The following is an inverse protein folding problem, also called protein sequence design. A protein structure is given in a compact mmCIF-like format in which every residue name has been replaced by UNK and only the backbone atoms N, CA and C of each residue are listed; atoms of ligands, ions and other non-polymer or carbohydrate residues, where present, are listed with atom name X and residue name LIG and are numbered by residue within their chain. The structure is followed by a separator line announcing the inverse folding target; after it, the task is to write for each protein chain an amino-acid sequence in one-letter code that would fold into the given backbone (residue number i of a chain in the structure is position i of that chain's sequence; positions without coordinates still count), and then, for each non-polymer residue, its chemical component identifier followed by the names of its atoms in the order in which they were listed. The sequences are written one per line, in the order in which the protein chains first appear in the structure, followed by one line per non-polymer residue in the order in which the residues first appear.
data_IF_157813733580
#
_entry.id   IF_157813733580
#
_cell.length_a   1.000
_cell.length_b   1.000
_cell.length_c   1.000
_cell.angle_alpha   90.00
_cell.angle_beta   90.00
_cell.angle_gamma   90.00
#
_symmetry.space_group_name_H-M   'P 1'
#
loop_
_entity.id
_entity.type
_entity.pdbx_description
1 polymer ?
#
# COMPACT_ATOMS: atom_id res chain seq x y z
N UNK A 1 -71.81 57.62 -14.91
CA UNK A 1 -71.48 57.27 -16.70
C UNK A 1 -71.91 58.54 -17.21
N UNK A 2 -70.64 58.97 -17.70
CA UNK A 2 -69.58 58.23 -18.71
C UNK A 2 -68.27 58.56 -18.23
N UNK A 3 -67.46 57.91 -18.79
CA UNK A 3 -66.04 57.86 -19.47
C UNK A 3 -64.35 57.90 -18.76
N UNK A 4 -64.20 56.79 -19.08
CA UNK A 4 -62.19 56.43 -19.14
C UNK A 4 -61.46 57.53 -19.83
N UNK A 5 -60.69 57.93 -19.30
CA UNK A 5 -59.36 58.11 -19.47
C UNK A 5 -58.30 57.24 -19.06
N UNK A 6 -57.20 57.28 -20.26
CA UNK A 6 -56.28 56.19 -20.58
C UNK A 6 -55.19 56.83 -18.86
N UNK A 7 -54.01 56.19 -18.78
CA UNK A 7 -52.92 55.90 -19.17
C UNK A 7 -51.57 54.77 -18.66
N UNK A 8 -51.24 53.66 -19.44
CA UNK A 8 -50.42 53.24 -19.40
C UNK A 8 -48.90 53.75 -19.20
N UNK A 9 -47.96 53.45 -18.41
CA UNK A 9 -46.66 53.96 -18.20
C UNK A 9 -45.98 52.55 -17.75
N UNK A 10 -45.37 51.84 -18.74
CA UNK A 10 -44.38 50.86 -18.45
C UNK A 10 -43.15 51.56 -17.66
N UNK A 11 -42.73 50.66 -16.91
CA UNK A 11 -41.08 50.58 -16.38
C UNK A 11 -40.31 49.42 -16.65
N UNK A 12 -39.93 49.94 -17.53
CA UNK A 12 -38.67 48.20 -18.23
C UNK A 12 -37.57 48.77 -17.52
N UNK A 13 -37.62 48.72 -16.33
CA UNK A 13 -36.02 48.94 -15.28
C UNK A 13 -35.22 47.64 -14.96
N UNK A 14 -36.42 46.47 -15.00
CA UNK A 14 -35.81 44.92 -14.64
C UNK A 14 -35.16 44.45 -15.02
N UNK A 15 -35.47 44.44 -16.66
CA UNK A 15 -35.05 43.53 -17.42
C UNK A 15 -33.76 43.84 -17.92
N UNK A 16 -32.81 44.54 -18.21
CA UNK A 16 -32.04 45.23 -18.07
C UNK A 16 -30.48 44.91 -17.39
N UNK A 17 -31.32 45.01 -16.23
CA UNK A 17 -30.21 44.55 -14.84
C UNK A 17 -30.04 43.00 -15.27
N UNK A 18 -30.63 42.29 -15.23
CA UNK A 18 -30.88 41.03 -15.24
C UNK A 18 -29.53 40.55 -16.15
N UNK A 19 -30.38 41.03 -17.56
CA UNK A 19 -29.45 41.02 -18.75
C UNK A 19 -28.05 41.43 -18.83
N UNK A 20 -27.62 42.04 -18.00
CA UNK A 20 -26.36 42.74 -18.15
C UNK A 20 -25.66 41.34 -16.58
N UNK A 21 -26.26 41.10 -15.55
CA UNK A 21 -25.27 40.41 -14.78
C UNK A 21 -25.42 39.29 -15.40
N UNK A 22 -26.58 38.77 -16.28
CA UNK A 22 -25.78 37.52 -17.31
C UNK A 22 -25.00 37.55 -17.83
N UNK A 23 -24.78 38.74 -18.95
CA UNK A 23 -23.86 38.68 -19.64
C UNK A 23 -22.32 38.89 -18.45
N UNK A 24 -22.48 39.59 -17.73
CA UNK A 24 -20.90 39.62 -16.82
C UNK A 24 -21.00 38.63 -16.23
N UNK A 25 -22.04 37.81 -16.21
CA UNK A 25 -21.35 36.08 -15.72
C UNK A 25 -21.01 35.36 -16.56
N UNK A 26 -21.55 35.59 -17.81
CA UNK A 26 -21.39 34.92 -18.80
C UNK A 26 -19.77 35.06 -19.44
N UNK A 27 -19.59 36.32 -19.19
CA UNK A 27 -18.02 36.78 -19.28
C UNK A 27 -17.15 36.09 -18.45
N UNK A 28 -17.18 36.41 -17.29
CA UNK A 28 -16.51 35.56 -15.88
C UNK A 28 -16.28 34.11 -16.33
N UNK A 29 -17.58 33.99 -16.89
CA UNK A 29 -17.24 32.18 -16.77
C UNK A 29 -16.39 31.77 -18.25
N UNK A 30 -16.43 32.74 -19.53
CA UNK A 30 -15.84 32.54 -21.12
C UNK A 30 -13.84 33.24 -20.83
N UNK A 31 -14.32 34.64 -19.94
CA UNK A 31 -12.85 35.26 -20.14
C UNK A 31 -12.20 35.25 -18.73
N UNK A 32 -11.91 34.19 -18.36
CA UNK A 32 -11.04 33.61 -17.40
C UNK A 32 -9.85 32.95 -17.92
N UNK A 33 -8.67 33.19 -17.72
CA UNK A 33 -8.02 32.52 -18.44
C UNK A 33 -8.05 30.85 -18.06
N UNK A 34 -7.75 30.19 -18.71
CA UNK A 34 -7.85 28.29 -18.45
C UNK A 34 -6.63 28.01 -17.77
N UNK A 35 -5.95 28.87 -16.99
CA UNK A 35 -5.06 27.98 -16.21
C UNK A 35 -5.32 27.72 -15.02
N UNK A 36 -6.57 27.82 -14.53
CA UNK A 36 -7.08 27.71 -13.44
C UNK A 36 -8.12 26.34 -13.01
N UNK A 37 -8.64 26.17 -14.29
CA UNK A 37 -9.20 24.72 -14.48
C UNK A 37 -8.52 23.51 -13.98
N UNK A 38 -9.13 22.70 -12.69
CA UNK A 38 -8.36 21.86 -12.34
C UNK A 38 -8.54 20.33 -13.75
N UNK A 39 -7.49 20.50 -14.23
CA UNK A 39 -7.19 19.90 -15.54
C UNK A 39 -5.73 19.97 -16.28
N UNK A 40 -4.28 20.35 -15.74
CA UNK A 40 -3.35 20.46 -15.57
C UNK A 40 -2.88 19.32 -15.88
N UNK A 41 -2.92 19.15 -17.39
CA UNK A 41 -2.05 17.52 -17.55
C UNK A 41 -2.76 15.83 -18.01
N UNK A 42 -4.26 15.93 -18.03
CA UNK A 42 -4.62 14.85 -18.14
C UNK A 42 -3.62 13.42 -18.48
N UNK A 43 -2.77 12.89 -17.21
CA UNK A 43 -2.12 11.83 -17.35
C UNK A 43 -2.64 10.64 -18.43
N UNK A 44 -1.87 10.77 -19.31
CA UNK A 44 -2.25 9.76 -20.50
C UNK A 44 -2.06 8.45 -20.16
N UNK A 45 -3.07 7.30 -20.00
CA UNK A 45 -3.23 6.25 -19.41
C UNK A 45 -1.89 5.58 -20.18
N UNK A 46 -0.83 4.58 -19.47
CA UNK A 46 0.24 3.68 -20.30
C UNK A 46 -0.61 2.41 -20.66
N UNK A 47 -0.43 2.38 -21.89
CA UNK A 47 -0.93 0.77 -22.37
C UNK A 47 -0.20 -0.45 -22.36
N UNK A 48 -0.13 -1.50 -21.48
CA UNK A 48 0.94 -1.93 -21.17
C UNK A 48 0.77 -3.39 -22.47
N UNK A 49 2.14 -3.36 -23.58
CA UNK A 49 2.25 -3.73 -24.60
C UNK A 49 2.64 -5.67 -24.69
N UNK A 50 3.08 -5.86 -23.79
CA UNK A 50 3.58 -7.32 -23.53
C UNK A 50 4.11 -7.43 -22.43
N UNK A 51 4.03 -8.94 -21.33
CA UNK A 51 4.46 -8.69 -20.53
C UNK A 51 5.15 -10.04 -20.54
N UNK A 52 6.27 -10.77 -19.66
CA UNK A 52 6.79 -12.09 -19.80
C UNK A 52 7.16 -12.76 -18.32
N UNK A 53 7.25 -13.59 -18.26
CA UNK A 53 7.93 -14.31 -17.10
C UNK A 53 9.51 -14.26 -16.68
N UNK A 54 9.65 -13.95 -15.54
CA UNK A 54 10.99 -13.75 -15.14
C UNK A 54 11.70 -14.87 -14.81
N UNK A 55 11.66 -16.04 -15.59
CA UNK A 55 12.17 -17.35 -15.56
C UNK A 55 13.35 -18.10 -14.43
N UNK A 56 14.49 -16.38 -14.55
CA UNK A 56 15.41 -16.76 -13.46
C UNK A 56 15.07 -16.25 -12.07
N UNK A 57 14.08 -15.07 -12.00
CA UNK A 57 13.53 -14.85 -10.48
C UNK A 57 12.68 -15.69 -9.79
N UNK A 58 12.04 -16.80 -10.59
CA UNK A 58 11.23 -17.70 -10.54
C UNK A 58 11.94 -19.08 -9.96
N UNK A 59 13.13 -19.74 -11.10
CA UNK A 59 14.09 -20.36 -10.74
C UNK A 59 14.96 -20.02 -9.67
N UNK A 60 15.07 -19.26 -9.35
CA UNK A 60 15.43 -18.81 -7.75
C UNK A 60 15.16 -18.79 -6.44
N UNK A 61 13.98 -18.42 -6.69
CA UNK A 61 12.66 -18.76 -5.27
C UNK A 61 12.92 -20.23 -5.22
N UNK A 62 12.28 -21.16 -6.44
CA UNK A 62 12.36 -22.19 -6.21
C UNK A 62 13.66 -22.99 -5.66
N UNK A 63 14.50 -22.68 -6.44
CA UNK A 63 15.91 -23.22 -5.50
C UNK A 63 16.16 -23.20 -4.22
N UNK A 64 15.89 -21.81 -4.07
CA UNK A 64 15.99 -21.32 -2.59
C UNK A 64 14.98 -21.83 -1.33
N UNK A 65 13.37 -21.83 -1.56
CA UNK A 65 12.46 -23.20 -0.86
C UNK A 65 12.45 -24.18 -1.10
N UNK A 66 12.87 -24.83 -2.11
CA UNK A 66 13.04 -26.46 -2.35
C UNK A 66 14.73 -26.55 -1.94
N UNK A 67 15.41 -25.95 -0.82
CA UNK A 67 16.91 -26.43 -0.95
C UNK A 67 16.17 -26.69 0.85
N UNK A 68 16.56 -28.51 0.88
CA UNK A 68 16.24 -29.23 2.13
C UNK A 68 16.91 -29.46 2.85
N UNK A 69 18.19 -29.14 2.53
CA UNK A 69 19.32 -28.79 4.08
C UNK A 69 18.87 -27.47 4.83
N UNK A 70 17.87 -26.78 4.98
CA UNK A 70 17.88 -25.43 5.49
C UNK A 70 16.28 -26.31 6.02
N UNK A 71 16.13 -25.97 7.40
CA UNK A 71 14.72 -26.44 7.83
C UNK A 71 14.04 -25.36 8.75
N UNK A 72 14.33 -24.00 9.00
CA UNK A 72 14.06 -22.94 9.30
C UNK A 72 14.22 -21.86 7.95
N UNK A 73 14.40 -21.84 7.00
CA UNK A 73 13.93 -20.77 6.14
C UNK A 73 13.01 -20.92 5.20
N UNK A 74 12.68 -19.57 4.77
CA UNK A 74 11.54 -19.73 3.98
C UNK A 74 11.65 -20.58 2.42
N UNK A 75 10.42 -21.13 2.66
CA UNK A 75 9.78 -21.92 1.52
C UNK A 75 8.32 -21.39 0.39
N UNK A 76 7.94 -21.06 1.27
CA UNK A 76 6.79 -19.94 0.04
C UNK A 76 5.92 -19.07 1.00
N UNK A 77 5.47 -17.80 0.47
CA UNK A 77 4.38 -16.89 1.47
C UNK A 77 3.82 -15.88 0.51
N UNK A 78 2.88 -15.05 0.92
CA UNK A 78 2.20 -14.01 0.15
C UNK A 78 2.72 -13.20 0.84
N UNK A 79 1.89 -11.83 0.04
CA UNK A 79 2.72 -10.36 0.15
C UNK A 79 3.67 -9.73 -0.01
N UNK A 80 3.85 -10.24 -1.46
CA UNK A 80 5.78 -10.38 -1.94
C UNK A 80 5.96 -8.89 -2.66
N UNK A 81 6.82 -8.18 -1.30
CA UNK A 81 7.39 -6.99 -1.34
C UNK A 81 8.72 -7.17 -1.17
N UNK A 82 9.26 -5.87 -2.40
CA UNK A 82 11.16 -5.92 -2.11
C UNK A 82 11.25 -4.46 -2.25
N UNK A 83 12.46 -4.20 -1.64
CA UNK A 83 13.51 -2.98 -1.49
C UNK A 83 14.87 -3.40 -1.93
N UNK A 84 15.16 -2.52 -3.05
CA UNK A 84 16.66 -2.45 -3.13
C UNK A 84 17.59 -1.65 -1.68
N UNK A 85 18.42 -2.29 -1.31
CA UNK A 85 19.44 -1.34 -0.29
C UNK A 85 20.37 -1.00 -0.77
N UNK A 86 20.85 0.27 -0.09
CA UNK A 86 22.38 0.81 -0.67
C UNK A 86 23.53 0.05 -1.02
N UNK A 87 23.90 -1.23 -0.58
CA UNK A 87 25.17 -1.84 -0.59
C UNK A 87 24.58 -2.64 -2.02
N UNK A 88 23.56 -3.01 -2.63
CA UNK A 88 22.96 -3.21 -3.78
C UNK A 88 21.83 -4.17 -3.66
N UNK A 89 22.10 -5.04 -2.61
CA UNK A 89 21.12 -6.38 -2.04
C UNK A 89 19.37 -5.55 -2.38
N UNK A 90 19.00 -6.97 -2.16
CA UNK A 90 17.29 -6.56 -2.26
C UNK A 90 16.81 -7.41 -0.99
N UNK A 91 16.02 -6.54 -0.20
CA UNK A 91 15.36 -7.11 0.59
C UNK A 91 14.10 -7.36 0.49
N UNK A 92 13.55 -8.94 0.14
CA UNK A 92 12.17 -9.61 -0.02
C UNK A 92 11.85 -9.40 1.35
N UNK A 93 10.21 -9.19 1.51
CA UNK A 93 9.44 -9.30 2.51
C UNK A 93 7.90 -9.66 2.43
N UNK A 94 7.56 -10.45 2.70
CA UNK A 94 6.63 -11.31 3.18
C UNK A 94 5.79 -11.80 4.29
N UNK A 95 4.41 -11.62 3.64
CA UNK A 95 3.45 -11.83 4.82
C UNK A 95 3.29 -13.02 5.16
N UNK A 96 1.90 -13.64 5.70
CA UNK A 96 1.81 -15.13 5.70
C UNK A 96 3.24 -16.19 5.38
N UNK A 97 3.70 -16.96 5.78
CA UNK A 97 4.51 -17.51 4.89
C UNK A 97 5.42 -19.26 5.76
N UNK A 98 5.39 -20.06 4.76
CA UNK A 98 5.68 -21.24 4.81
C UNK A 98 7.29 -21.01 5.41
N UNK A 99 7.83 -21.78 6.50
CA UNK A 99 9.07 -21.79 6.91
C UNK A 99 9.21 -23.73 6.67
N UNK A 100 10.13 -24.18 6.88
CA UNK A 100 10.75 -25.79 6.90
C UNK A 100 10.81 -26.11 5.50
N UNK A 101 11.11 -27.68 5.51
CA UNK A 101 11.14 -28.42 4.01
C UNK A 101 10.19 -28.62 3.39
N UNK A 102 10.44 -28.72 1.94
CA UNK A 102 9.41 -28.64 0.65
C UNK A 102 10.37 -30.35 0.93
N UNK A 103 9.13 -30.94 0.26
CA UNK A 103 9.39 -32.82 0.17
C UNK A 103 8.85 -32.70 -1.56
N UNK A 104 10.04 -33.55 -2.41
CA UNK A 104 9.86 -33.20 -3.65
C UNK A 104 9.17 -34.94 -3.95
N UNK A 105 8.42 -35.37 -5.24
CA UNK A 105 7.90 -36.39 -5.17
C UNK A 105 8.66 -37.47 -5.79
N UNK A 106 9.14 -38.76 -5.56
CA UNK A 106 7.94 -39.37 -3.93
C UNK A 106 8.12 -38.69 -2.73
N UNK A 107 6.95 -38.27 -2.57
CA UNK A 107 7.17 -37.60 -0.79
C UNK A 107 6.71 -38.15 -0.09
N UNK A 108 7.08 -38.13 1.28
CA UNK A 108 6.67 -39.13 2.14
C UNK A 108 5.09 -39.45 2.63
N UNK A 109 4.18 -38.55 2.15
CA UNK A 109 2.94 -39.13 1.60
C UNK A 109 2.34 -39.93 0.40
N UNK A 110 3.54 -40.41 -0.62
CA UNK A 110 3.26 -40.44 -2.03
C UNK A 110 2.88 -40.02 -2.68
N UNK A 111 2.49 -38.55 -2.70
CA UNK A 111 1.93 -37.76 -4.19
C UNK A 111 3.25 -37.37 -4.99
N UNK A 112 2.67 -37.44 -6.01
CA UNK A 112 2.94 -37.24 -7.20
C UNK A 112 3.82 -35.77 -7.51
N UNK A 113 3.67 -34.67 -6.74
CA UNK A 113 3.90 -33.50 -6.37
C UNK A 113 4.65 -32.59 -4.95
N UNK A 114 5.30 -31.92 -5.08
CA UNK A 114 5.95 -31.17 -3.99
C UNK A 114 4.87 -30.91 -2.56
N UNK A 115 5.52 -31.59 -1.71
CA UNK A 115 4.82 -31.44 -0.34
C UNK A 115 4.95 -30.88 0.68
N UNK A 116 4.38 -30.52 1.36
CA UNK A 116 4.79 -29.87 3.40
C UNK A 116 4.37 -30.86 4.23
N UNK A 117 4.95 -30.84 4.97
CA UNK A 117 4.41 -31.49 6.40
C UNK A 117 2.54 -30.37 7.25
N UNK A 118 1.69 -31.20 7.27
CA UNK A 118 0.80 -30.48 7.94
C UNK A 118 1.14 -29.81 9.32
N UNK A 119 2.27 -29.88 9.65
CA UNK A 119 2.60 -28.73 11.09
C UNK A 119 4.07 -28.28 10.66
N UNK A 120 3.82 -27.94 9.17
CA UNK A 120 4.93 -26.85 8.84
C UNK A 120 4.65 -25.37 9.38
N UNK A 121 5.36 -24.50 9.65
CA UNK A 121 5.40 -23.10 10.47
C UNK A 121 4.84 -22.26 9.22
N UNK A 122 3.78 -21.67 9.83
CA UNK A 122 2.97 -20.56 9.22
C UNK A 122 2.95 -19.40 9.82
N UNK A 123 3.92 -18.68 9.92
CA UNK A 123 4.13 -17.31 10.64
C UNK A 123 3.42 -16.08 9.89
N UNK A 124 3.23 -14.97 10.67
CA UNK A 124 2.82 -13.88 9.74
C UNK A 124 3.29 -12.98 9.05
N UNK A 125 4.94 -13.02 9.23
CA UNK A 125 5.69 -12.17 8.23
C UNK A 125 7.11 -12.81 8.24
N UNK A 126 7.80 -13.06 7.16
CA UNK A 126 9.00 -13.45 6.93
C UNK A 126 10.00 -12.11 6.09
N UNK A 127 11.04 -11.95 5.89
CA UNK A 127 12.30 -11.63 5.08
C UNK A 127 13.16 -12.85 4.48
N UNK A 128 13.45 -12.65 3.37
CA UNK A 128 14.67 -13.56 2.77
C UNK A 128 15.51 -11.93 1.80
N UNK A 129 16.95 -11.94 2.14
CA UNK A 129 17.83 -11.24 1.48
C UNK A 129 18.74 -11.63 0.22
N UNK A 130 18.14 -11.48 -0.94
CA UNK A 130 18.53 -11.21 -2.32
C UNK A 130 20.02 -10.55 -2.32
N UNK A 131 21.37 -11.22 -2.84
CA UNK A 131 22.71 -10.86 -3.06
C UNK A 131 22.51 -9.64 -4.22
N UNK A 132 23.33 -8.88 -4.93
CA UNK A 132 23.65 -8.25 -6.11
C UNK A 132 23.16 -8.99 -6.97
N UNK A 133 24.24 -9.71 -7.34
CA UNK A 133 23.97 -10.67 -8.16
C UNK A 133 22.96 -12.03 -8.64
N UNK A 134 21.69 -11.39 -7.48
CA UNK A 134 20.55 -12.20 -8.02
C UNK A 134 20.04 -13.25 -7.20
N UNK A 135 21.11 -13.84 -6.27
CA UNK A 135 21.12 -14.67 -5.35
C UNK A 135 20.36 -14.91 -4.10
N UNK A 136 19.62 -15.45 -3.74
CA UNK A 136 18.56 -15.69 -2.18
C UNK A 136 19.55 -15.97 -1.60
N UNK A 137 20.03 -15.61 -0.05
CA UNK A 137 20.91 -16.38 0.76
C UNK A 137 20.68 -16.54 2.01
N UNK A 138 19.57 -15.47 2.61
CA UNK A 138 19.45 -15.90 3.73
C UNK A 138 18.06 -15.52 3.75
N UNK A 139 17.34 -15.98 4.79
CA UNK A 139 15.84 -16.04 5.65
C UNK A 139 16.39 -15.07 6.97
N UNK A 140 15.92 -14.24 7.27
CA UNK A 140 16.35 -14.03 8.53
C UNK A 140 15.30 -13.61 9.25
N UNK A 141 16.03 -14.13 11.11
CA UNK A 141 14.93 -14.76 12.11
C UNK A 141 13.51 -14.10 12.18
N UNK A 142 12.89 -14.79 11.85
CA UNK A 142 11.32 -15.31 11.31
C UNK A 142 10.70 -15.29 13.24
N UNK A 143 9.42 -14.61 13.28
CA UNK A 143 9.01 -13.31 12.47
C UNK A 143 9.57 -12.13 12.66
N UNK A 144 9.78 -11.48 11.50
CA UNK A 144 10.82 -10.37 11.31
C UNK A 144 10.08 -9.38 12.24
N UNK A 145 8.44 -9.24 11.76
CA UNK A 145 7.79 -8.21 13.02
C UNK A 145 7.30 -8.97 13.56
N UNK A 146 7.44 -8.91 15.26
CA UNK A 146 6.71 -9.75 15.86
C UNK A 146 5.17 -9.41 16.36
N UNK A 147 4.22 -10.53 16.46
CA UNK A 147 2.70 -9.97 16.84
C UNK A 147 2.30 -9.11 17.53
N UNK A 148 1.62 -8.11 17.40
CA UNK A 148 0.93 -7.21 18.37
C UNK A 148 0.65 -7.74 19.78
N UNK A 149 0.17 -9.43 19.60
CA UNK A 149 -0.77 -10.14 20.89
C UNK A 149 -1.55 -11.21 20.29
N UNK A 150 -1.84 -12.08 21.19
CA UNK A 150 -2.84 -13.25 20.71
C UNK A 150 -3.90 -12.66 19.50
N UNK A 151 -3.87 -13.61 18.44
CA UNK A 151 -4.78 -13.40 17.44
C UNK A 151 -4.91 -11.94 16.24
N UNK A 152 -3.42 -11.47 16.65
CA UNK A 152 -3.05 -10.34 16.15
C UNK A 152 -1.73 -10.71 15.35
N UNK A 153 -1.64 -9.85 14.30
CA UNK A 153 -0.94 -9.74 13.46
C UNK A 153 0.05 -8.25 12.39
N UNK A 154 0.79 -8.94 11.28
CA UNK A 154 1.61 -7.47 10.92
C UNK A 154 1.71 -8.27 9.55
N UNK A 155 1.61 -7.34 9.08
CA UNK A 155 1.39 -7.92 7.21
C UNK A 155 2.61 -6.66 6.75
N UNK A 156 3.47 -6.81 6.03
CA UNK A 156 4.73 -6.13 5.52
C UNK A 156 3.89 -6.10 3.94
N UNK A 157 3.80 -4.47 3.47
CA UNK A 157 3.27 -4.09 2.68
C UNK A 157 4.22 -2.99 1.49
N UNK A 158 4.76 -2.41 2.06
CA UNK A 158 5.87 -1.52 1.66
C UNK A 158 6.92 -1.32 2.32
N UNK A 159 7.84 -1.22 1.55
CA UNK A 159 9.19 -0.44 2.37
C UNK A 159 10.09 0.12 1.78
N UNK A 160 10.91 1.17 2.15
CA UNK A 160 11.95 2.06 1.74
C UNK A 160 13.28 2.24 2.78
N UNK A 161 14.17 2.77 1.63
CA UNK A 161 15.41 3.12 2.09
C UNK A 161 15.20 4.58 2.60
N UNK A 162 15.04 5.79 3.42
CA UNK A 162 15.54 6.71 3.56
C UNK A 162 16.53 6.61 4.71
N UNK A 163 16.70 8.65 4.81
CA UNK A 163 17.41 9.09 5.85
C UNK A 163 16.83 8.93 7.12
N UNK A 164 17.44 8.17 8.42
CA UNK A 164 17.16 7.83 9.88
C UNK A 164 15.95 9.52 10.34
N UNK A 165 16.84 10.45 10.05
CA UNK A 165 16.05 11.83 10.18
C UNK A 165 16.17 12.76 8.89
N UNK A 166 15.59 13.57 9.34
CA UNK A 166 15.57 14.75 7.81
C UNK A 166 16.99 15.83 7.95
N UNK A 167 17.58 15.06 7.27
CA UNK A 167 19.17 15.81 7.12
C UNK A 167 20.38 14.35 7.54
N UNK A 168 20.09 13.26 8.09
CA UNK A 168 20.87 12.68 8.34
C UNK A 168 21.58 11.62 7.16
N UNK A 169 22.49 11.68 7.35
CA UNK A 169 23.56 10.32 6.53
C UNK A 169 23.26 9.27 6.41
N UNK A 170 22.97 9.15 8.09
CA UNK A 170 22.45 8.00 8.08
C UNK A 170 21.23 7.27 7.13
N UNK A 171 20.79 5.88 6.34
CA UNK A 171 20.24 5.27 5.77
C UNK A 171 19.38 4.61 6.76
N UNK A 172 18.57 3.99 6.94
CA UNK A 172 17.22 2.96 7.29
C UNK A 172 16.43 2.24 6.35
N UNK A 173 16.02 1.08 6.73
CA UNK A 173 14.86 0.44 5.90
C UNK A 173 13.68 1.19 6.85
N UNK A 174 12.70 1.63 5.99
CA UNK A 174 11.62 1.83 6.78
C UNK A 174 10.22 0.84 6.33
N UNK A 175 9.49 0.25 6.84
CA UNK A 175 8.71 -0.86 6.45
C UNK A 175 7.07 -0.71 6.88
N UNK A 176 6.60 -0.43 6.18
CA UNK A 176 5.24 0.11 6.33
C UNK A 176 4.10 -1.62 6.82
N UNK A 177 3.39 -1.58 8.02
CA UNK A 177 3.15 -3.08 8.53
C UNK A 177 1.12 -2.71 8.24
N UNK A 178 0.51 -3.76 8.08
CA UNK A 178 -0.90 -3.52 8.43
C UNK A 178 -0.93 -4.35 9.41
N UNK A 179 -1.79 -3.95 10.07
CA UNK A 179 -1.79 -4.77 11.74
C UNK A 179 -3.45 -5.34 11.55
N UNK A 180 -3.35 -6.55 11.81
CA UNK A 180 -4.76 -6.99 12.07
C UNK A 180 -5.25 -7.55 13.07
N UNK A 181 -6.14 -8.17 13.29
CA UNK A 181 -7.30 -8.95 14.31
C UNK A 181 -7.80 -9.83 13.84
N UNK A 182 -7.85 -11.17 14.58
CA UNK A 182 -9.11 -12.12 14.16
C UNK A 182 -10.29 -11.33 14.20
N UNK A 183 -11.04 -11.82 12.88
CA UNK A 183 -12.41 -11.85 12.95
C UNK A 183 -12.76 -12.24 12.11
N UNK A 184 -14.53 -12.69 11.93
CA UNK A 184 -15.18 -13.58 11.65
C UNK A 184 -15.48 -12.59 9.99
N UNK A 185 -16.25 -13.70 9.43
CA UNK A 185 -16.89 -13.32 8.29
C UNK A 185 -17.51 -11.72 8.24
N UNK A 186 -17.68 -11.15 7.20
CA UNK A 186 -16.61 -10.89 5.48
C UNK A 186 -15.22 -10.49 6.03
N UNK A 187 -14.69 -10.21 7.67
CA UNK A 187 -12.81 -10.33 7.52
C UNK A 187 -12.31 -11.51 7.92
N UNK A 188 -12.75 -12.41 7.13
CA UNK A 188 -12.24 -13.32 7.05
C UNK A 188 -10.14 -13.69 6.84
N UNK A 189 -9.94 -12.31 6.61
CA UNK A 189 -8.11 -12.46 6.40
C UNK A 189 -8.17 -11.37 7.75
N UNK A 190 -8.60 -11.29 8.94
CA UNK A 190 -8.28 -10.14 9.94
C UNK A 190 -9.62 -8.89 9.93
N UNK A 191 -9.52 -8.44 10.99
CA UNK A 191 -10.30 -6.89 10.70
C UNK A 191 -8.96 -6.04 10.79
N UNK A 192 -8.92 -5.07 9.70
CA UNK A 192 -8.09 -3.69 10.14
C UNK A 192 -8.01 -3.20 10.87
N UNK A 193 -7.03 -2.99 11.60
CA UNK A 193 -6.56 -2.24 13.00
C UNK A 193 -5.72 -0.90 12.96
N UNK A 194 -4.65 -1.03 12.32
CA UNK A 194 -3.76 -0.15 12.53
C UNK A 194 -2.92 0.33 11.40
N UNK A 195 -2.40 1.15 10.57
CA UNK A 195 -0.74 0.81 9.80
C UNK A 195 0.23 1.56 10.96
N UNK A 196 1.60 0.49 11.01
CA UNK A 196 2.37 1.18 11.87
C UNK A 196 3.56 0.85 10.59
N UNK A 197 5.15 1.27 11.21
CA UNK A 197 6.34 1.60 10.71
C UNK A 197 7.29 1.01 11.57
N UNK A 198 8.05 -0.33 10.65
CA UNK A 198 9.20 -0.91 11.52
C UNK A 198 10.54 0.08 10.83
N UNK A 199 11.32 -0.34 11.90
CA UNK A 199 12.46 0.33 11.09
C UNK A 199 13.50 -1.04 11.46
N UNK A 200 14.54 -0.90 10.31
CA UNK A 200 15.64 -1.88 10.38
C UNK A 200 16.68 -0.94 9.97
N UNK A 201 17.28 -1.77 10.72
CA UNK A 201 19.12 -0.62 10.93
C UNK A 201 19.80 -1.14 9.46
N UNK A 202 20.71 -0.45 8.70
CA UNK A 202 21.83 -0.90 7.44
C UNK A 202 22.67 -0.77 8.12
N UNK A 203 23.86 -1.81 7.67
CA UNK A 203 23.65 -2.77 6.44
C UNK A 203 23.10 -3.99 7.34
N UNK A 204 22.43 -4.10 8.69
CA UNK A 204 22.46 -5.56 8.98
C UNK A 204 21.09 -5.86 9.32
N UNK A 205 20.39 -5.16 9.13
CA UNK A 205 18.79 -5.39 9.25
C UNK A 205 17.79 -5.76 10.35
N UNK A 206 18.78 -5.14 11.54
CA UNK A 206 17.53 -5.63 12.73
C UNK A 206 16.70 -4.50 13.47
N UNK A 207 15.75 -5.30 13.46
CA UNK A 207 14.82 -4.93 13.98
C UNK A 207 15.21 -4.07 15.47
N UNK A 208 14.75 -2.66 14.95
CA UNK A 208 14.98 -1.77 16.07
C UNK A 208 13.66 -0.79 16.73
N UNK A 209 12.81 -0.70 16.41
CA UNK A 209 11.30 -0.61 16.63
C UNK A 209 10.90 -0.72 15.59
N UNK A 210 9.10 -0.21 16.38
CA UNK A 210 8.03 -0.37 15.01
C UNK A 210 7.08 0.99 16.03
N UNK A 211 6.54 1.84 15.14
CA UNK A 211 5.65 3.02 15.62
C UNK A 211 4.28 2.57 15.14
N UNK A 212 2.71 3.26 15.66
CA UNK A 212 1.96 3.14 14.73
C UNK A 212 2.22 4.86 14.30
N UNK A 213 1.51 4.17 12.98
CA UNK A 213 1.28 5.83 12.69
C UNK A 213 0.06 6.05 12.23
N UNK A 214 -0.45 5.48 11.96
CA UNK A 214 -2.37 5.49 12.11
C UNK A 214 -2.98 4.80 12.58
N UNK A 215 -3.68 4.54 13.83
CA UNK A 215 -5.06 4.04 14.58
C UNK A 215 -5.99 3.69 13.87
N UNK A 216 -6.44 2.96 13.63
CA UNK A 216 -7.75 2.71 12.84
C UNK A 216 -8.91 2.36 13.54
N UNK A 217 -8.56 1.44 14.57
CA UNK A 217 -9.16 0.93 16.08
C UNK A 217 -10.36 1.61 16.59
N UNK A 218 -10.42 2.88 16.33
CA UNK A 218 -11.21 3.68 16.88
C UNK A 218 -12.58 4.05 15.74
N UNK A 219 -12.20 3.77 14.99
CA UNK A 219 -13.32 3.73 13.54
C UNK A 219 -14.17 2.65 13.72
N UNK A 220 -15.43 2.70 13.63
CA UNK A 220 -16.53 2.06 14.66
C UNK A 220 -16.81 0.86 13.48
N UNK A 221 -16.97 1.54 12.45
CA UNK A 221 -17.25 0.93 11.40
C UNK A 221 -15.64 -0.23 10.39
N UNK A 222 -15.34 -1.36 10.85
CA UNK A 222 -14.16 -1.34 10.40
C UNK A 222 -14.43 -1.39 8.83
N UNK A 223 -15.25 -1.60 7.74
CA UNK A 223 -15.20 -1.46 6.61
C UNK A 223 -15.27 -0.04 5.87
N UNK A 224 -15.17 0.61 6.91
CA UNK A 224 -14.60 2.71 6.44
C UNK A 224 -12.47 3.10 7.16
N UNK A 225 -12.17 2.17 7.81
CA UNK A 225 -10.89 1.56 8.29
C UNK A 225 -9.97 1.90 7.04
N UNK A 226 -8.70 3.20 6.85
CA UNK A 226 -8.06 2.80 5.52
C UNK A 226 -6.77 2.55 6.28
N UNK A 227 -6.38 1.72 5.35
CA UNK A 227 -5.03 0.86 6.08
C UNK A 227 -4.14 1.62 4.50
N UNK A 228 -2.97 2.78 4.92
CA UNK A 228 -1.57 3.16 4.41
C UNK A 228 -0.96 1.99 4.32
N UNK A 229 -0.35 2.54 3.03
CA UNK A 229 1.15 1.83 2.83
C UNK A 229 1.13 0.72 1.45
N UNK A 230 0.31 0.42 0.82
CA UNK A 230 0.01 -0.55 -0.45
C UNK A 230 1.16 -0.07 -1.33
N UNK A 231 1.63 1.38 -1.95
CA UNK A 231 2.46 1.73 -2.20
C UNK A 231 3.26 2.90 -1.48
N UNK A 232 4.35 3.34 -2.17
CA UNK A 232 4.54 4.76 -1.90
C UNK A 232 5.57 5.44 -3.26
N UNK A 233 5.70 7.13 -2.90
CA UNK A 233 6.18 7.32 -4.22
C UNK A 233 7.11 8.74 -3.53
N UNK A 234 7.97 9.08 -4.46
CA UNK A 234 8.10 10.49 -3.62
C UNK A 234 8.05 11.42 -4.84
N UNK A 235 7.68 12.43 -5.01
CA UNK A 235 7.13 13.86 -5.42
C UNK A 235 7.84 15.02 -4.42
N UNK A 236 8.95 15.81 -5.29
CA UNK A 236 10.09 16.75 -4.43
C UNK A 236 9.93 16.68 -3.14
N UNK A 237 9.41 17.25 -2.52
CA UNK A 237 9.39 17.24 -0.49
C UNK A 237 8.97 16.13 0.24
N UNK A 238 8.21 15.40 -0.45
CA UNK A 238 6.88 14.63 -0.40
C UNK A 238 7.05 12.86 -0.61
N UNK A 239 6.56 12.44 0.55
CA UNK A 239 6.48 11.11 0.38
C UNK A 239 5.08 10.74 0.38
N UNK A 240 4.41 10.51 -0.97
CA UNK A 240 3.10 9.86 -1.02
C UNK A 240 3.26 8.47 -0.71
N UNK A 241 1.79 8.24 0.22
CA UNK A 241 1.72 6.85 0.92
C UNK A 241 0.08 6.53 0.26
N UNK A 242 0.02 5.55 -0.77
CA UNK A 242 -1.45 5.11 -1.22
C UNK A 242 -1.83 3.88 0.06
N UNK A 243 -3.29 4.15 -0.27
CA UNK A 243 -3.72 3.18 0.75
C UNK A 243 -4.98 2.98 0.19
N UNK A 244 -5.93 1.94 0.85
CA UNK A 244 -7.29 1.67 0.83
C UNK A 244 -7.94 1.12 1.76
N UNK A 245 -9.19 0.92 1.78
CA UNK A 245 -9.97 0.72 3.19
C UNK A 245 -10.98 -1.29 2.23
N UNK A 246 -11.12 -1.98 2.81
CA UNK A 246 -11.77 -3.04 2.71
C UNK A 246 -13.09 -2.98 2.39
N UNK A 247 -13.65 -2.38 1.66
CA UNK A 247 -15.15 -1.65 1.42
C UNK A 247 -15.52 -3.83 0.57
N UNK A 248 -15.11 -3.84 -0.06
CA UNK A 248 -15.52 -5.10 -0.55
C UNK A 248 -15.62 -5.74 0.25
N UNK A 249 -15.19 -6.10 1.26
CA UNK A 249 -15.28 -7.25 1.97
C UNK A 249 -16.46 -7.00 2.43
N UNK A 250 -16.95 -5.66 3.49
CA UNK A 250 -18.52 -5.54 3.75
C UNK A 250 -19.08 -5.56 2.29
N UNK A 251 -19.24 -6.24 1.30
CA UNK A 251 -20.28 -6.05 0.82
C UNK A 251 -20.83 -4.63 -0.04
N UNK A 252 -19.73 -3.95 0.18
CA UNK A 252 -19.67 -2.56 -1.14
C UNK A 252 -19.12 -2.77 -2.31
N UNK A 253 -19.89 -2.00 -3.35
CA UNK A 253 -19.26 -2.47 -4.77
C UNK A 253 -18.04 -2.55 -5.19
N UNK A 254 -17.28 -1.70 -4.52
CA UNK A 254 -15.80 -1.08 -4.43
C UNK A 254 -15.28 -0.60 -3.40
N UNK A 255 -13.83 -1.07 -3.11
CA UNK A 255 -13.04 -1.03 -2.32
C UNK A 255 -12.40 0.81 -2.30
N UNK A 256 -12.46 1.61 -1.77
CA UNK A 256 -11.94 3.02 -1.86
C UNK A 256 -10.62 3.11 -1.72
N UNK A 257 -10.11 3.90 -3.21
CA UNK A 257 -8.24 4.42 -2.94
C UNK A 257 -8.31 5.68 -2.49
N UNK A 258 -7.42 5.71 -1.14
CA UNK A 258 -6.99 7.02 -0.48
C UNK A 258 -5.28 7.15 -0.89
N UNK A 259 -5.34 8.61 -0.44
CA UNK A 259 -3.23 8.66 -0.70
C UNK A 259 -3.36 9.63 0.69
N UNK A 260 -2.35 9.73 1.10
CA UNK A 260 -1.90 10.58 2.62
C UNK A 260 0.03 11.14 1.78
N UNK A 261 0.28 11.88 2.36
CA UNK A 261 1.43 12.22 2.23
C UNK A 261 2.39 12.93 3.51
N UNK A 262 3.71 12.23 3.50
CA UNK A 262 4.49 12.44 4.79
C UNK A 262 5.70 13.40 4.43
N UNK A 263 6.32 14.23 4.98
CA UNK A 263 7.83 15.17 4.62
C UNK A 263 8.63 13.72 4.37
N UNK A 264 9.48 13.58 3.05
CA UNK A 264 10.36 13.17 2.89
C UNK A 264 11.29 12.49 3.98
N UNK A 265 11.99 11.17 4.60
CA UNK A 265 12.51 11.21 5.61
C UNK A 265 11.68 11.09 6.96
N UNK A 266 10.45 10.93 7.00
CA UNK A 266 9.90 10.92 7.96
C UNK A 266 8.26 9.94 7.97
N UNK A 267 8.67 8.20 7.45
CA UNK A 267 7.45 7.64 7.26
C UNK A 267 7.32 7.37 8.74
N UNK A 268 8.09 7.45 9.45
CA UNK A 268 7.85 6.33 10.65
C UNK A 268 7.47 7.41 12.02
N UNK A 269 7.03 8.68 11.42
CA UNK A 269 6.66 10.01 12.05
C UNK A 269 5.43 10.02 12.06
#
# INVERSE_FOLDING_TARGET
MPDDARARRRRTGAGLGVLLALVCAAVLLTALPDHDREGGGACTARTLRSWSADARLTGEFARYGDDASRVDDWTGGDGTHSVRLPDGRVLWLFSDTYLGQVHGPPNPVGESYAWRDTSAPLVRNSAVVMSKDGRLETTLPTPVFPDPGPGRWRWPVAARVEPRSPGSSEQVVRVLLWTRTAGQAPWIYGVPTSTEVATLSLPDLRLEGITTVLDQSFVADPSRRVLFGTSTVDAGAWTYVFGGDDGQAASRPASQAYVARVPRGKLGQ
#
